data_IF_081333756163
#
_entry.id   IF_081333756163
#
_cell.length_a   1.000
_cell.length_b   1.000
_cell.length_c   1.000
_cell.angle_alpha   90.00
_cell.angle_beta   90.00
_cell.angle_gamma   90.00
#
_symmetry.space_group_name_H-M   'P 1'
#
loop_
_entity.id
_entity.type
_entity.pdbx_description
1 polymer ?
#
# COMPACT_ATOMS: atom_id res chain seq x y z
N UNK A 1 -43.22 31.95 -24.76
CA UNK A 1 -42.34 31.13 -24.00
C UNK A 1 -41.46 30.67 -25.18
N UNK A 2 -40.32 31.20 -24.98
CA UNK A 2 -38.97 31.13 -25.33
C UNK A 2 -38.46 29.26 -24.56
N UNK A 3 -38.56 28.27 -25.87
CA UNK A 3 -37.77 26.83 -25.16
C UNK A 3 -36.56 27.43 -24.97
N UNK A 4 -36.73 27.09 -23.66
CA UNK A 4 -35.17 26.36 -22.83
C UNK A 4 -34.50 25.64 -24.02
N UNK A 5 -33.76 25.73 -24.52
CA UNK A 5 -32.54 25.05 -25.64
C UNK A 5 -31.62 24.54 -24.69
N UNK A 6 -32.10 22.92 -24.19
CA UNK A 6 -31.61 22.21 -23.35
C UNK A 6 -30.21 21.47 -23.80
N UNK A 7 -30.43 21.92 -24.82
CA UNK A 7 -28.36 21.41 -25.69
C UNK A 7 -27.41 22.44 -25.24
N UNK A 8 -27.92 24.20 -24.57
CA UNK A 8 -27.24 25.04 -24.32
C UNK A 8 -26.48 24.70 -22.55
N UNK A 9 -27.74 24.01 -21.98
CA UNK A 9 -27.56 23.40 -20.34
C UNK A 9 -26.62 22.12 -20.59
N UNK A 10 -26.70 21.31 -21.52
CA UNK A 10 -25.64 20.19 -21.25
C UNK A 10 -24.45 20.23 -21.82
N UNK A 11 -23.92 21.69 -23.10
CA UNK A 11 -22.86 22.30 -23.68
C UNK A 11 -21.94 22.56 -21.81
N UNK A 12 -22.62 23.57 -21.72
CA UNK A 12 -22.10 23.89 -20.30
C UNK A 12 -21.76 23.07 -19.25
N UNK A 13 -22.27 21.91 -19.36
CA UNK A 13 -22.06 20.67 -17.76
C UNK A 13 -20.37 19.75 -18.48
N UNK A 14 -20.47 19.90 -19.80
CA UNK A 14 -18.92 19.46 -20.12
C UNK A 14 -17.87 20.00 -19.54
N UNK A 15 -17.79 21.62 -19.43
CA UNK A 15 -17.03 22.71 -19.21
C UNK A 15 -16.64 22.50 -17.83
N UNK A 16 -17.62 21.56 -16.95
CA UNK A 16 -16.96 21.33 -15.41
C UNK A 16 -16.85 20.37 -14.84
N UNK A 17 -17.08 19.46 -15.82
CA UNK A 17 -16.69 18.27 -15.33
C UNK A 17 -15.22 17.96 -15.40
N UNK A 18 -14.00 18.07 -14.90
CA UNK A 18 -12.62 18.10 -15.11
C UNK A 18 -12.29 17.06 -13.94
N UNK A 19 -12.76 15.54 -14.04
CA UNK A 19 -11.72 15.05 -12.62
C UNK A 19 -10.67 15.35 -12.40
N UNK A 20 -9.96 15.54 -11.02
CA UNK A 20 -8.33 15.88 -11.18
C UNK A 20 -7.39 15.61 -11.35
N UNK A 21 -6.39 15.28 -12.08
CA UNK A 21 -5.15 15.02 -12.63
C UNK A 21 -4.70 14.00 -11.60
N UNK A 22 -4.53 12.47 -11.99
CA UNK A 22 -3.63 11.60 -10.76
C UNK A 22 -2.83 11.97 -11.05
N UNK A 23 -2.03 12.23 -9.37
CA UNK A 23 -1.36 12.94 -8.73
C UNK A 23 -0.53 12.23 -7.37
N UNK A 24 0.55 12.21 -6.94
CA UNK A 24 0.92 11.56 -6.33
C UNK A 24 1.40 12.96 -4.88
N UNK A 25 1.16 14.08 -5.78
CA UNK A 25 1.55 15.50 -4.86
C UNK A 25 0.18 15.45 -4.43
N UNK A 26 -0.14 14.53 -2.76
CA UNK A 26 -0.84 14.96 -2.34
C UNK A 26 -0.66 15.27 -0.91
N UNK A 27 -1.24 15.53 0.07
CA UNK A 27 -0.73 16.56 1.60
C UNK A 27 -0.07 15.21 2.30
N UNK A 28 -0.56 14.11 2.34
CA UNK A 28 0.44 13.20 2.91
C UNK A 28 1.77 12.64 2.03
N UNK A 29 1.96 12.75 0.72
CA UNK A 29 3.09 12.86 0.10
C UNK A 29 3.93 14.27 0.72
N UNK A 30 3.19 15.43 0.39
CA UNK A 30 4.37 16.49 0.84
C UNK A 30 4.48 16.38 2.05
N UNK A 31 3.74 15.88 3.29
CA UNK A 31 4.23 16.09 4.52
C UNK A 31 4.95 14.72 5.23
N UNK A 32 5.51 13.86 4.17
CA UNK A 32 5.93 12.81 4.19
C UNK A 32 7.62 13.43 4.06
N UNK A 33 7.48 13.71 2.33
CA UNK A 33 8.36 14.68 1.86
C UNK A 33 9.50 15.41 2.86
N UNK A 34 8.78 16.27 3.16
CA UNK A 34 9.24 17.64 4.64
C UNK A 34 10.28 16.68 5.40
N UNK A 35 9.60 15.18 6.13
CA UNK A 35 10.07 14.39 6.82
C UNK A 35 11.69 13.87 6.35
N UNK A 36 11.11 13.22 4.99
CA UNK A 36 12.22 12.74 4.50
C UNK A 36 13.34 13.68 3.52
N UNK A 37 13.49 14.86 3.70
CA UNK A 37 14.52 15.65 3.15
C UNK A 37 15.73 15.64 3.81
N UNK A 38 16.51 14.96 3.61
CA UNK A 38 17.97 14.89 3.49
C UNK A 38 18.67 15.86 3.43
N UNK A 39 18.54 16.54 3.05
CA UNK A 39 19.24 17.67 2.63
C UNK A 39 18.86 19.04 3.44
N UNK A 40 17.72 19.21 3.79
CA UNK A 40 17.62 20.42 4.82
C UNK A 40 17.40 19.74 6.34
N UNK A 41 18.16 20.74 7.04
CA UNK A 41 18.74 20.42 8.65
C UNK A 41 16.79 20.34 9.17
N UNK A 42 16.12 21.29 9.02
CA UNK A 42 14.80 20.72 9.27
C UNK A 42 13.92 19.48 9.32
N UNK A 43 14.40 19.08 8.15
CA UNK A 43 13.87 17.34 7.66
C UNK A 43 14.17 16.61 8.64
N UNK A 44 15.64 16.47 8.65
CA UNK A 44 16.40 15.31 9.62
C UNK A 44 15.90 15.58 11.36
N UNK A 45 15.67 16.98 11.82
CA UNK A 45 15.98 17.12 13.06
C UNK A 45 14.12 16.82 13.34
N UNK A 46 13.12 16.45 12.28
CA UNK A 46 12.03 16.50 12.61
C UNK A 46 11.99 15.16 12.51
N UNK A 47 12.30 14.42 11.43
CA UNK A 47 12.61 12.78 11.63
C UNK A 47 13.26 12.27 12.75
N UNK A 48 14.34 12.96 13.13
CA UNK A 48 14.94 12.41 14.60
C UNK A 48 14.17 12.88 16.10
N UNK A 49 13.01 13.68 15.63
CA UNK A 49 11.74 13.92 16.68
C UNK A 49 11.13 13.04 16.44
N UNK A 50 10.43 12.33 15.26
CA UNK A 50 9.63 11.48 15.42
C UNK A 50 9.95 10.21 15.31
N UNK A 51 11.19 9.98 15.22
CA UNK A 51 11.64 8.62 15.91
C UNK A 51 11.48 8.64 17.37
N UNK A 52 12.02 9.87 17.88
CA UNK A 52 12.15 9.81 19.43
C UNK A 52 10.90 9.57 20.52
N UNK A 53 10.05 9.94 19.32
CA UNK A 53 8.42 10.05 19.93
C UNK A 53 8.40 8.66 19.35
N UNK A 54 8.26 8.57 18.39
CA UNK A 54 8.20 6.68 18.10
C UNK A 54 8.67 5.51 19.27
N UNK A 55 10.02 5.96 19.69
CA UNK A 55 10.12 5.02 20.77
C UNK A 55 9.43 5.18 21.99
N UNK A 56 9.23 6.35 21.98
CA UNK A 56 8.93 6.66 23.47
C UNK A 56 7.87 5.41 23.78
N UNK A 57 6.63 5.94 22.66
CA UNK A 57 5.43 5.15 22.44
C UNK A 57 5.72 3.72 22.51
N UNK A 58 6.84 3.37 21.77
CA UNK A 58 6.69 1.47 21.52
C UNK A 58 7.62 1.35 22.43
N UNK A 59 8.88 1.65 23.07
CA UNK A 59 9.93 1.14 23.71
C UNK A 59 9.31 1.39 25.35
N UNK A 60 8.28 2.00 25.61
CA UNK A 60 7.33 1.52 27.15
C UNK A 60 7.47 0.00 27.23
N UNK A 61 7.12 -0.65 26.93
CA UNK A 61 7.29 -2.06 27.03
C UNK A 61 8.15 -2.62 27.41
N UNK A 62 9.36 -1.89 26.71
CA UNK A 62 10.87 -2.52 26.93
C UNK A 62 11.15 -2.21 28.23
N UNK A 63 10.93 -0.72 28.82
CA UNK A 63 11.30 -0.38 29.85
C UNK A 63 10.80 -1.24 31.21
N UNK A 64 9.67 -2.45 31.12
CA UNK A 64 9.55 -2.70 32.34
C UNK A 64 10.11 -4.61 32.02
N UNK A 65 11.04 -5.05 31.02
CA UNK A 65 11.77 -6.34 30.54
C UNK A 65 12.78 -5.86 31.33
N UNK A 66 12.81 -6.79 32.46
CA UNK A 66 14.50 -7.42 32.94
C UNK A 66 15.23 -8.47 31.66
N UNK A 67 16.24 -8.05 31.54
CA UNK A 67 17.32 -8.26 30.79
C UNK A 67 17.56 -9.73 30.65
N UNK A 68 17.11 -10.65 32.01
CA UNK A 68 17.42 -11.46 32.11
C UNK A 68 16.39 -12.78 31.19
N UNK A 69 15.14 -12.26 30.55
CA UNK A 69 14.40 -12.66 30.27
C UNK A 69 13.83 -12.51 28.61
N UNK A 70 14.99 -12.39 28.18
CA UNK A 70 15.01 -12.16 26.51
C UNK A 70 14.60 -12.93 25.66
N UNK A 71 14.56 -14.55 26.26
CA UNK A 71 14.50 -15.60 25.71
C UNK A 71 13.00 -15.94 26.03
N UNK A 72 11.80 -15.63 26.75
CA UNK A 72 10.82 -15.55 27.05
C UNK A 72 9.85 -15.06 26.91
N UNK A 73 9.14 -15.07 25.97
CA UNK A 73 7.38 -13.83 25.67
C UNK A 73 7.66 -12.61 25.36
N UNK A 74 9.36 -12.49 25.37
CA UNK A 74 9.51 -11.56 25.13
C UNK A 74 10.39 -10.52 23.92
N UNK A 75 10.49 -11.95 23.18
CA UNK A 75 11.43 -11.32 21.48
C UNK A 75 9.66 -10.69 20.49
N UNK A 76 8.41 -11.23 21.07
CA UNK A 76 7.48 -10.68 20.16
C UNK A 76 7.11 -9.22 20.32
N UNK A 77 7.66 -8.59 21.45
CA UNK A 77 7.64 -7.39 22.31
C UNK A 77 9.01 -6.25 20.87
N UNK A 78 10.09 -7.04 21.30
CA UNK A 78 11.38 -6.92 20.53
C UNK A 78 11.00 -6.63 18.87
N UNK A 79 10.48 -7.54 18.24
CA UNK A 79 10.36 -7.98 17.15
C UNK A 79 9.33 -6.66 16.47
N UNK A 80 7.90 -6.22 17.85
CA UNK A 80 7.02 -5.35 17.29
C UNK A 80 7.75 -3.73 17.52
N UNK A 81 8.93 -3.86 18.69
CA UNK A 81 9.73 -2.16 17.86
C UNK A 81 10.38 -2.30 17.29
N UNK A 82 10.81 -3.51 16.77
CA UNK A 82 11.46 -3.19 15.17
C UNK A 82 10.90 -2.92 14.08
N UNK A 83 9.71 -3.77 14.04
CA UNK A 83 8.73 -3.56 12.52
C UNK A 83 8.36 -2.21 12.70
N UNK A 84 7.83 -1.37 13.63
CA UNK A 84 7.35 -0.16 14.16
C UNK A 84 8.27 0.80 13.75
N UNK A 85 9.31 0.40 14.12
CA UNK A 85 10.97 1.70 13.80
C UNK A 85 11.10 1.21 12.11
N UNK A 86 11.09 0.05 11.58
CA UNK A 86 11.59 0.06 9.88
C UNK A 86 10.84 1.10 9.00
N UNK A 87 9.46 0.80 9.56
CA UNK A 87 8.81 1.58 8.22
C UNK A 87 9.41 2.84 8.12
N UNK A 88 8.86 3.71 9.32
CA UNK A 88 9.73 5.33 9.17
C UNK A 88 10.72 5.42 8.41
N UNK A 89 12.10 4.40 8.85
CA UNK A 89 13.20 4.43 8.38
C UNK A 89 13.29 4.33 7.16
N UNK A 90 12.54 3.32 6.43
CA UNK A 90 12.53 3.22 4.89
C UNK A 90 11.94 4.55 4.21
N UNK A 91 10.78 4.86 4.50
CA UNK A 91 10.26 6.07 3.93
C UNK A 91 11.44 7.45 3.96
N UNK A 92 11.47 7.55 5.11
CA UNK A 92 13.14 8.50 5.67
C UNK A 92 14.17 8.32 4.27
N UNK A 93 14.57 7.16 3.77
CA UNK A 93 15.77 7.30 3.52
C UNK A 93 15.13 7.39 1.89
N UNK A 94 14.14 6.17 1.64
CA UNK A 94 13.74 6.13 0.03
C UNK A 94 13.15 7.15 -0.80
N UNK A 95 11.79 7.57 0.27
CA UNK A 95 10.77 8.27 -0.08
C UNK A 95 11.29 9.64 -0.47
N UNK A 96 12.09 10.10 -1.49
CA UNK A 96 12.38 11.59 -1.44
C UNK A 96 12.26 12.43 -2.56
N UNK A 97 12.07 13.50 -2.81
CA UNK A 97 12.11 14.59 -3.58
C UNK A 97 12.38 13.83 -5.11
N UNK A 98 13.46 13.20 -5.23
CA UNK A 98 14.81 12.74 -6.41
C UNK A 98 13.34 11.24 -6.82
N UNK A 99 12.88 10.34 -6.15
CA UNK A 99 12.10 9.47 -6.02
C UNK A 99 11.09 9.88 -6.50
N UNK A 100 9.95 11.10 -5.99
CA UNK A 100 9.14 11.56 -6.21
C UNK A 100 8.90 12.53 -7.79
N UNK A 101 9.98 12.98 -8.26
CA UNK A 101 10.25 13.20 -9.63
C UNK A 101 10.23 12.30 -10.75
N UNK A 102 11.51 11.46 -10.06
CA UNK A 102 11.14 10.05 -11.51
C UNK A 102 9.71 9.45 -11.55
N UNK A 103 8.88 8.71 -10.39
CA UNK A 103 7.94 9.24 -10.34
C UNK A 103 6.81 9.51 -11.15
N UNK A 104 7.12 11.08 -11.19
CA UNK A 104 5.73 11.97 -12.06
C UNK A 104 6.33 11.60 -13.40
N UNK A 105 7.73 11.76 -13.67
CA UNK A 105 8.50 12.04 -14.87
C UNK A 105 7.29 10.77 -15.88
N UNK A 106 7.60 10.04 -15.40
CA UNK A 106 7.47 8.72 -16.25
C UNK A 106 5.98 8.47 -15.85
N UNK A 107 5.10 9.00 -15.31
CA UNK A 107 4.11 8.95 -15.15
C UNK A 107 3.10 10.00 -16.24
N UNK A 108 4.06 11.12 -16.35
CA UNK A 108 3.61 12.21 -17.23
C UNK A 108 3.87 11.55 -19.13
N UNK A 109 4.81 10.90 -18.93
CA UNK A 109 5.11 10.50 -20.25
C UNK A 109 4.45 9.71 -20.75
N UNK A 110 3.61 8.77 -19.92
CA UNK A 110 2.34 7.83 -20.19
C UNK A 110 1.79 8.49 -20.97
N UNK A 111 0.91 10.21 -20.79
CA UNK A 111 0.20 10.77 -21.29
C UNK A 111 -1.26 9.91 -21.30
N UNK A 112 -1.44 9.22 -19.92
CA UNK A 112 -2.66 8.88 -19.25
C UNK A 112 -3.89 9.90 -19.39
N UNK A 113 -3.60 11.22 -18.39
CA UNK A 113 -4.33 11.87 -17.77
C UNK A 113 -5.22 12.70 -19.31
N UNK A 114 -4.85 12.16 -20.19
CA UNK A 114 -5.52 13.09 -21.28
C UNK A 114 -7.05 12.88 -22.09
N UNK A 115 -7.00 11.50 -21.76
CA UNK A 115 -8.86 11.48 -21.44
C UNK A 115 -9.36 10.88 -20.46
N UNK A 116 -11.46 11.60 -20.69
CA UNK A 116 -11.96 12.01 -19.32
C UNK A 116 -12.22 11.03 -18.91
N UNK A 117 -13.03 9.73 -19.71
CA UNK A 117 -13.28 8.71 -19.47
C UNK A 117 -12.29 7.92 -18.14
N UNK A 118 -10.93 7.76 -18.69
CA UNK A 118 -10.19 7.29 -18.35
C UNK A 118 -9.31 8.10 -16.82
N UNK A 119 -9.19 9.43 -16.96
CA UNK A 119 -9.71 10.44 -15.71
C UNK A 119 -10.69 10.08 -14.79
N UNK A 120 -11.77 9.87 -15.13
CA UNK A 120 -12.82 9.94 -14.25
C UNK A 120 -12.37 8.40 -13.32
N UNK A 121 -12.08 7.11 -14.08
CA UNK A 121 -12.55 5.91 -13.58
C UNK A 121 -11.15 5.69 -12.66
N UNK A 122 -9.92 6.17 -12.89
CA UNK A 122 -8.96 6.57 -12.12
C UNK A 122 -9.36 6.91 -10.72
N UNK A 123 -10.53 8.30 -10.74
CA UNK A 123 -10.22 9.24 -9.76
C UNK A 123 -11.42 8.37 -8.80
N UNK A 124 -12.33 7.91 -9.72
CA UNK A 124 -13.20 7.11 -8.76
C UNK A 124 -12.61 5.81 -8.03
N UNK A 125 -11.80 5.33 -8.53
CA UNK A 125 -11.44 4.08 -7.73
C UNK A 125 -10.21 4.57 -6.80
N UNK A 126 -9.40 5.77 -6.87
CA UNK A 126 -8.37 6.49 -5.82
C UNK A 126 -9.50 6.81 -4.67
N UNK A 127 -10.37 7.11 -4.92
CA UNK A 127 -11.19 7.95 -4.16
C UNK A 127 -12.22 7.17 -3.09
N UNK A 128 -11.99 6.17 -3.63
CA UNK A 128 -12.85 4.98 -2.82
C UNK A 128 -11.89 4.20 -1.77
N UNK A 129 -10.49 3.84 -2.33
CA UNK A 129 -9.54 3.48 -1.59
C UNK A 129 -9.16 4.37 -0.44
N UNK A 130 -9.28 5.49 -0.82
CA UNK A 130 -8.53 6.46 0.21
C UNK A 130 -9.70 6.71 0.89
N UNK A 131 -11.04 7.20 0.81
CA UNK A 131 -11.93 6.94 1.88
C UNK A 131 -12.12 5.38 2.60
N UNK A 132 -11.85 4.67 2.33
CA UNK A 132 -11.86 3.35 3.50
C UNK A 132 -10.71 2.86 4.13
N UNK A 133 -9.56 3.90 3.87
CA UNK A 133 -8.57 4.21 4.12
C UNK A 133 -8.39 5.22 5.72
N UNK A 134 -9.41 6.15 5.20
CA UNK A 134 -9.74 6.98 6.10
C UNK A 134 -10.54 6.86 7.33
N UNK A 135 -12.16 5.73 6.67
CA UNK A 135 -12.46 5.03 7.47
C UNK A 135 -11.86 4.38 8.67
N UNK A 136 -11.36 3.36 8.13
CA UNK A 136 -9.85 2.42 8.70
C UNK A 136 -9.15 2.64 9.79
N UNK A 137 -8.65 4.31 9.10
CA UNK A 137 -7.91 4.75 10.56
C UNK A 137 -9.21 5.71 10.98
N UNK A 138 -9.82 5.97 11.14
CA UNK A 138 -10.49 6.64 12.21
C UNK A 138 -11.41 5.59 13.35
N UNK A 139 -12.00 4.50 12.47
CA UNK A 139 -12.31 3.09 13.57
C UNK A 139 -11.13 2.40 14.33
N UNK A 140 -9.70 2.11 13.75
CA UNK A 140 -8.55 1.89 14.31
C UNK A 140 -8.25 2.55 15.68
N UNK A 141 -8.47 4.07 15.44
CA UNK A 141 -8.11 5.48 16.52
C UNK A 141 -8.80 4.96 17.76
N UNK A 142 -10.58 5.06 17.04
CA UNK A 142 -11.07 5.10 17.90
C UNK A 142 -11.55 4.06 19.44
N UNK A 143 -11.53 2.72 18.37
CA UNK A 143 -11.21 1.53 19.28
C UNK A 143 -10.10 1.65 19.98
N UNK A 144 -9.02 1.84 19.74
CA UNK A 144 -7.39 1.83 20.50
C UNK A 144 -8.07 2.76 21.67
N UNK A 145 -8.16 3.95 21.35
CA UNK A 145 -8.32 5.36 22.34
C UNK A 145 -9.55 4.96 23.78
N UNK A 146 -11.14 4.47 22.64
CA UNK A 146 -11.70 3.75 23.54
C UNK A 146 -11.42 2.66 24.57
N UNK A 147 -10.70 1.78 24.50
CA UNK A 147 -10.14 0.81 25.22
C UNK A 147 -8.95 1.01 25.99
N UNK A 148 -8.18 2.50 25.72
CA UNK A 148 -6.91 2.71 26.39
C UNK A 148 -7.79 3.63 27.33
N UNK A 149 -9.21 4.31 27.28
CA UNK A 149 -9.50 4.88 28.41
C UNK A 149 -10.21 3.98 29.17
N UNK A 150 -10.94 3.00 28.61
CA UNK A 150 -11.62 2.20 29.45
C UNK A 150 -10.71 1.25 30.50
N UNK A 151 -9.78 0.62 30.21
CA UNK A 151 -8.62 0.39 31.05
C UNK A 151 -8.05 0.69 31.89
N UNK A 152 -7.81 2.80 31.40
CA UNK A 152 -7.47 3.45 32.76
C UNK A 152 -8.28 3.78 33.38
N UNK A 153 -9.85 3.47 33.18
CA UNK A 153 -10.89 4.12 33.94
C UNK A 153 -10.55 2.77 35.48
N UNK A 154 -10.77 1.74 35.05
CA UNK A 154 -10.69 0.31 35.87
C UNK A 154 -9.75 0.52 36.52
N UNK A 155 -8.04 1.06 36.26
CA UNK A 155 -7.04 1.23 37.44
C UNK A 155 -6.74 2.61 38.01
N UNK A 156 -7.70 3.07 37.93
CA UNK A 156 -7.90 4.16 38.96
C UNK A 156 -8.51 3.83 39.55
N UNK A 157 -8.43 3.01 40.55
CA UNK A 157 -8.51 2.57 41.96
C UNK A 157 -6.85 2.51 42.19
N UNK A 158 -5.92 2.54 42.08
CA UNK A 158 -4.77 2.58 42.68
C UNK A 158 -3.97 3.79 42.21
N UNK A 159 -3.55 4.33 43.21
CA UNK A 159 -2.85 5.05 44.18
C UNK A 159 -1.87 6.29 43.85
N UNK A 160 -1.48 6.26 42.30
CA UNK A 160 -0.49 7.33 41.50
C UNK A 160 -0.86 8.14 40.69
N UNK A 161 -1.08 9.70 41.51
CA UNK A 161 -0.94 10.67 40.34
C UNK A 161 -0.36 10.76 39.29
N UNK A 162 0.97 10.84 39.37
CA UNK A 162 1.85 11.58 38.56
C UNK A 162 2.32 10.79 37.44
N UNK A 163 2.33 8.94 37.47
CA UNK A 163 2.15 8.58 35.96
C UNK A 163 0.87 8.92 35.34
N UNK A 164 -0.35 9.30 35.88
CA UNK A 164 -1.29 9.23 34.96
C UNK A 164 -1.06 10.70 34.04
N UNK A 165 -0.75 11.80 34.18
CA UNK A 165 -0.57 12.62 33.93
C UNK A 165 0.82 12.70 32.33
N UNK A 166 1.43 11.77 32.84
CA UNK A 166 3.05 11.25 31.76
C UNK A 166 2.17 10.16 30.80
N UNK A 167 1.37 9.55 31.17
CA UNK A 167 0.59 8.35 30.22
C UNK A 167 -0.46 9.54 29.63
N UNK A 168 -1.54 10.20 30.12
CA UNK A 168 -2.53 11.18 29.65
C UNK A 168 -1.48 12.16 28.21
N UNK A 169 -0.07 12.56 28.57
CA UNK A 169 0.70 13.21 27.38
C UNK A 169 1.25 11.84 26.28
N UNK A 170 0.77 11.27 27.09
CA UNK A 170 1.82 10.12 25.57
C UNK A 170 0.66 9.25 25.09
N UNK A 171 -0.55 9.21 25.29
CA UNK A 171 -1.65 8.85 24.60
C UNK A 171 -2.34 9.95 24.11
N UNK A 172 -2.72 11.24 24.44
CA UNK A 172 -3.62 12.24 23.61
C UNK A 172 -2.69 12.89 22.51
N UNK A 173 -1.37 13.41 22.91
CA UNK A 173 -0.31 13.78 22.37
C UNK A 173 0.22 13.26 21.08
N UNK A 174 1.36 12.12 21.91
CA UNK A 174 2.66 11.75 21.34
C UNK A 174 2.29 10.52 20.26
N UNK A 175 0.75 9.79 20.80
CA UNK A 175 0.45 9.01 20.03
C UNK A 175 -0.62 9.40 18.81
N UNK A 176 -1.19 10.67 19.24
CA UNK A 176 -1.93 11.51 17.97
C UNK A 176 -0.59 11.92 16.47
N UNK A 177 0.32 12.34 17.19
CA UNK A 177 1.48 12.50 16.01
C UNK A 177 2.30 11.58 15.34
N UNK A 178 2.27 10.68 16.11
CA UNK A 178 2.97 8.98 15.26
C UNK A 178 1.39 8.55 14.39
N UNK A 179 0.26 8.42 15.06
CA UNK A 179 -0.95 8.37 14.25
C UNK A 179 -0.89 9.01 13.16
N UNK A 180 -0.66 10.27 12.76
CA UNK A 180 -0.84 11.02 11.68
C UNK A 180 0.09 10.91 10.65
N UNK A 181 1.56 10.24 10.71
CA UNK A 181 2.66 9.97 10.39
C UNK A 181 2.34 8.77 9.58
N UNK A 182 1.77 7.61 10.66
CA UNK A 182 1.19 6.51 10.07
C UNK A 182 0.48 6.71 9.12
N UNK A 183 -0.67 7.23 9.21
CA UNK A 183 -1.70 7.67 8.49
C UNK A 183 -0.91 7.91 6.91
N UNK A 184 -0.38 8.89 7.20
CA UNK A 184 0.55 9.65 6.12
C UNK A 184 1.05 8.44 4.80
N UNK A 185 1.61 7.42 5.66
CA UNK A 185 2.60 7.02 4.78
C UNK A 185 1.52 5.50 4.91
N UNK A 186 0.73 5.35 4.72
CA UNK A 186 -0.70 4.23 4.60
C UNK A 186 -1.07 5.05 3.12
N UNK A 187 -1.30 6.52 3.26
CA UNK A 187 -1.83 6.72 2.15
C UNK A 187 -1.21 6.46 0.76
N UNK A 188 0.29 6.81 0.94
CA UNK A 188 1.32 6.55 0.26
C UNK A 188 1.64 5.27 -0.29
N UNK A 189 1.16 4.40 0.31
CA UNK A 189 1.25 2.71 0.42
C UNK A 189 -0.16 2.52 -0.45
N UNK A 190 -0.94 2.93 -0.41
CA UNK A 190 -2.14 2.86 -1.52
C UNK A 190 -2.35 3.74 -2.85
N UNK A 191 -1.77 5.03 -2.90
CA UNK A 191 -1.49 5.73 -3.60
C UNK A 191 -0.51 5.02 -4.58
N UNK A 192 0.50 4.36 -4.32
CA UNK A 192 1.78 4.23 -5.34
C UNK A 192 1.12 2.68 -6.05
N UNK A 193 0.84 1.86 -5.32
CA UNK A 193 0.17 0.63 -6.49
C UNK A 193 -1.45 0.74 -7.01
N UNK A 194 -1.94 1.94 -6.54
CA UNK A 194 -3.04 2.36 -7.33
C UNK A 194 -2.63 3.44 -8.60
N UNK A 195 -1.32 4.01 -8.80
CA UNK A 195 -0.66 4.53 -9.99
C UNK A 195 -0.23 3.69 -11.14
N UNK A 196 0.36 2.73 -10.33
CA UNK A 196 1.34 0.98 -10.97
C UNK A 196 -0.32 0.67 -11.79
N UNK A 197 -1.32 -0.35 -10.99
CA UNK A 197 -1.94 -0.55 -11.75
C UNK A 197 -2.71 0.43 -12.60
N UNK A 198 -2.58 1.44 -12.75
CA UNK A 198 -3.73 2.05 -13.17
C UNK A 198 -2.89 2.21 -14.88
N UNK A 199 -2.07 2.45 -14.70
CA UNK A 199 -0.99 2.30 -16.07
C UNK A 199 -0.73 0.78 -16.57
N UNK A 200 -0.56 0.26 -16.00
CA UNK A 200 -1.23 -1.18 -16.45
C UNK A 200 -2.45 -1.46 -17.15
N UNK A 201 -3.36 -0.72 -16.19
CA UNK A 201 -4.75 -0.98 -16.66
C UNK A 201 -5.15 -0.68 -18.25
N UNK A 202 -4.53 1.09 -18.40
CA UNK A 202 -4.50 2.06 -19.53
C UNK A 202 -4.22 0.94 -20.69
N UNK A 203 -2.56 0.45 -20.64
CA UNK A 203 -2.33 -0.60 -21.49
C UNK A 203 -3.06 -1.24 -21.89
N UNK A 204 -3.25 -2.16 -20.98
CA UNK A 204 -4.51 -3.73 -20.94
C UNK A 204 -5.94 -3.40 -21.77
N UNK A 205 -6.37 -2.04 -21.71
CA UNK A 205 -7.54 -1.31 -22.59
C UNK A 205 -6.97 -1.22 -24.16
N UNK A 206 -6.00 -0.57 -24.20
CA UNK A 206 -5.65 -0.05 -25.43
C UNK A 206 -5.33 -1.53 -26.33
N UNK A 207 -4.56 -2.45 -25.95
CA UNK A 207 -4.35 -4.15 -26.47
C UNK A 207 -5.80 -4.81 -26.29
N UNK A 208 -7.31 -4.74 -25.97
CA UNK A 208 -8.27 -4.91 -26.05
C UNK A 208 -8.57 -4.29 -26.92
N UNK A 209 -8.72 -3.17 -27.10
CA UNK A 209 -9.50 -2.18 -28.14
C UNK A 209 -8.72 -2.78 -29.54
N UNK A 210 -7.40 -3.14 -30.10
CA UNK A 210 -6.25 -3.24 -30.65
C UNK A 210 -6.44 -4.88 -31.19
N UNK A 211 -7.30 -5.57 -30.16
CA UNK A 211 -7.53 -7.20 -30.15
C UNK A 211 -8.71 -7.64 -31.04
N UNK A 212 -9.61 -6.63 -30.62
CA UNK A 212 -11.35 -6.65 -31.29
C UNK A 212 -11.07 -6.06 -32.10
N UNK A 213 -10.36 -5.28 -33.04
CA UNK A 213 -10.46 -4.25 -34.59
C UNK A 213 -9.81 -5.16 -35.06
N UNK A 214 -9.01 -6.05 -34.85
CA UNK A 214 -7.92 -7.38 -35.51
C UNK A 214 -8.98 -8.84 -35.59
N UNK A 215 -10.15 -9.03 -34.98
CA UNK A 215 -10.97 -9.89 -35.01
C UNK A 215 -11.92 -9.90 -35.92
N UNK A 216 -12.24 -8.68 -36.18
CA UNK A 216 -13.74 -8.08 -37.69
C UNK A 216 -13.43 -7.85 -38.36
N UNK A 217 -12.26 -7.64 -38.74
CA UNK A 217 -12.38 -6.81 -40.07
C UNK A 217 -10.88 -7.62 -41.07
N UNK A 218 -10.45 -8.95 -40.65
CA UNK A 218 -9.27 -9.53 -41.20
C UNK A 218 -8.32 -8.36 -41.87
N UNK A 219 -8.06 -7.15 -41.55
CA UNK A 219 -7.30 -6.17 -41.28
C UNK A 219 -6.12 -6.61 -40.79
N UNK A 220 -4.65 -6.30 -41.54
CA UNK A 220 -3.75 -6.30 -40.81
C UNK A 220 -3.37 -5.68 -39.80
N UNK A 221 -2.51 -6.34 -38.61
CA UNK A 221 -2.99 -5.76 -37.88
C UNK A 221 -1.33 -4.28 -38.05
N UNK A 222 -2.15 -3.18 -36.99
CA UNK A 222 -1.49 -1.96 -37.18
C UNK A 222 -0.13 -1.62 -36.40
N UNK A 223 0.82 -1.98 -37.16
CA UNK A 223 2.55 -1.96 -36.73
C UNK A 223 2.90 -0.59 -36.16
N UNK A 224 2.37 0.21 -35.91
CA UNK A 224 2.33 1.83 -35.29
C UNK A 224 1.47 1.76 -34.02
N UNK A 225 0.26 1.33 -34.17
CA UNK A 225 -0.44 0.78 -33.00
C UNK A 225 0.65 0.10 -31.68
N UNK A 226 0.89 -1.10 -32.40
CA UNK A 226 1.94 -2.13 -31.67
C UNK A 226 2.93 -1.40 -31.15
N UNK A 227 3.74 -0.53 -31.91
CA UNK A 227 5.06 -0.38 -31.36
C UNK A 227 4.64 1.41 -30.57
N UNK A 228 3.43 2.00 -30.13
CA UNK A 228 2.99 2.96 -29.46
C UNK A 228 2.49 2.05 -28.08
N UNK A 229 2.07 1.50 -28.01
CA UNK A 229 1.71 0.64 -26.67
C UNK A 229 2.49 -0.19 -26.40
N UNK A 230 3.72 -0.83 -27.05
CA UNK A 230 5.24 -1.13 -26.70
C UNK A 230 6.22 -0.45 -26.03
N UNK A 231 5.94 1.03 -26.46
CA UNK A 231 6.48 2.22 -26.10
C UNK A 231 6.19 2.49 -24.92
N UNK A 232 4.67 2.80 -24.59
CA UNK A 232 3.80 2.58 -22.98
C UNK A 232 4.13 1.52 -22.09
N UNK A 233 4.32 0.19 -22.97
CA UNK A 233 4.85 -0.81 -21.95
C UNK A 233 6.20 -0.41 -20.97
N UNK A 234 7.36 -0.20 -22.09
CA UNK A 234 8.32 0.03 -21.19
C UNK A 234 8.38 1.28 -20.48
N UNK A 235 7.89 1.91 -20.29
CA UNK A 235 7.40 3.18 -19.40
C UNK A 235 6.50 2.56 -18.16
N UNK A 236 5.93 1.86 -18.70
CA UNK A 236 5.00 1.41 -17.00
C UNK A 236 6.34 0.71 -16.41
N UNK A 237 6.76 -0.18 -17.04
CA UNK A 237 8.41 -1.10 -16.26
C UNK A 237 8.92 -0.28 -15.66
N UNK A 238 9.23 0.73 -16.07
CA UNK A 238 10.19 1.95 -15.96
C UNK A 238 9.50 2.55 -14.28
N UNK A 239 8.13 2.88 -14.78
CA UNK A 239 7.75 2.89 -13.21
C UNK A 239 7.35 2.41 -12.50
N UNK A 240 7.19 1.14 -12.65
CA UNK A 240 6.64 -0.06 -11.70
C UNK A 240 8.46 -0.03 -10.64
N UNK A 241 9.27 -0.06 -11.57
CA UNK A 241 10.65 -0.41 -10.75
C UNK A 241 10.70 0.69 -9.95
N UNK A 242 10.49 2.12 -10.43
CA UNK A 242 10.64 3.24 -9.53
C UNK A 242 9.62 3.17 -8.15
N UNK A 243 8.84 2.65 -8.39
CA UNK A 243 7.49 2.68 -6.91
C UNK A 243 8.14 1.28 -6.24
N UNK A 244 8.59 0.34 -7.14
CA UNK A 244 9.53 -0.80 -6.07
C UNK A 244 10.55 -0.36 -4.88
N UNK A 245 11.72 0.65 -5.83
CA UNK A 245 12.30 1.10 -4.40
C UNK A 245 11.80 1.33 -3.41
N UNK A 246 10.56 1.97 -3.19
CA UNK A 246 9.74 2.02 -1.90
C UNK A 246 8.63 0.86 -1.29
N UNK A 247 8.24 0.59 -2.28
CA UNK A 247 6.97 -0.57 -2.02
C UNK A 247 7.57 -2.31 -1.98
N UNK A 248 8.96 -2.32 -2.19
CA UNK A 248 9.75 -3.68 -2.12
C UNK A 248 10.09 -3.78 -0.58
N UNK A 249 10.72 -2.73 -0.28
CA UNK A 249 11.03 -3.08 1.41
C UNK A 249 10.03 -3.26 1.99
N UNK A 250 9.39 -2.02 2.02
CA UNK A 250 7.72 -2.01 2.61
C UNK A 250 6.81 -3.04 2.56
N UNK A 251 6.38 -3.92 1.91
CA UNK A 251 6.02 -5.08 1.85
C UNK A 251 6.48 -5.97 2.24
N UNK A 252 7.99 -6.18 2.41
CA UNK A 252 8.34 -7.51 3.57
C UNK A 252 7.82 -7.09 4.88
N UNK A 253 8.13 -5.66 5.07
CA UNK A 253 8.04 -5.56 6.63
C UNK A 253 6.47 -5.26 6.52
N UNK A 254 5.55 -5.16 5.81
CA UNK A 254 4.35 -5.51 6.03
C UNK A 254 3.90 -7.30 6.12
N UNK A 255 4.50 -7.50 5.58
CA UNK A 255 4.17 -9.20 5.16
C UNK A 255 4.78 -9.84 6.52
N UNK A 256 6.31 -9.40 7.10
CA UNK A 256 6.47 -9.68 8.66
C UNK A 256 5.35 -9.22 9.80
N UNK A 257 5.09 -8.36 9.75
CA UNK A 257 4.04 -7.61 10.38
C UNK A 257 2.75 -8.21 10.45
N UNK A 258 2.17 -8.45 9.77
CA UNK A 258 1.05 -9.61 8.92
C UNK A 258 0.92 -11.02 9.68
N UNK A 259 2.28 -11.73 10.05
CA UNK A 259 2.98 -12.77 10.44
C UNK A 259 2.74 -12.93 11.81
N UNK A 260 3.47 -11.98 12.45
CA UNK A 260 3.63 -11.45 13.56
C UNK A 260 2.57 -11.64 14.52
N UNK A 261 1.66 -10.69 13.75
CA UNK A 261 0.25 -10.52 14.37
C UNK A 261 -1.05 -12.05 14.29
N UNK A 262 -0.72 -12.39 13.07
CA UNK A 262 -1.39 -13.82 12.55
C UNK A 262 -1.10 -14.90 14.13
N UNK A 263 0.28 -14.99 14.29
CA UNK A 263 0.61 -16.07 15.27
C UNK A 263 0.54 -15.18 16.16
N UNK A 264 0.30 -14.19 16.73
CA UNK A 264 -0.21 -13.35 18.15
C UNK A 264 -1.91 -13.72 18.56
N UNK A 265 -2.67 -13.68 17.32
CA UNK A 265 -4.05 -13.75 17.61
C UNK A 265 -4.31 -15.21 17.59
N UNK A 266 -3.45 -15.92 16.65
CA UNK A 266 -3.54 -17.62 17.18
C UNK A 266 -3.07 -18.23 18.50
N UNK A 267 -2.24 -17.98 18.72
CA UNK A 267 -2.07 -17.91 20.38
C UNK A 267 -3.08 -17.52 21.20
N UNK A 268 -3.40 -16.21 21.22
CA UNK A 268 -4.52 -15.63 22.12
C UNK A 268 -5.87 -16.15 21.99
N UNK A 269 -5.96 -16.67 20.85
CA UNK A 269 -7.47 -17.60 20.56
C UNK A 269 -7.17 -18.95 21.41
N UNK A 270 -5.88 -19.57 21.01
CA UNK A 270 -5.58 -21.24 21.68
C UNK A 270 -5.67 -21.02 23.19
N UNK A 271 -4.83 -20.40 23.82
CA UNK A 271 -4.60 -20.07 25.36
C UNK A 271 -5.61 -19.35 25.80
N UNK A 272 -5.58 -19.67 27.17
CA UNK A 272 -6.79 -19.23 28.05
C UNK A 272 -6.24 -18.11 28.95
N UNK A 273 -5.22 -17.47 28.46
CA UNK A 273 -4.20 -16.68 29.79
C UNK A 273 -4.91 -15.35 29.90
N UNK A 274 -5.89 -14.21 29.18
CA UNK A 274 -6.62 -12.95 29.06
C UNK A 274 -7.72 -13.20 29.99
N UNK A 275 -8.40 -11.88 30.07
CA UNK A 275 -8.92 -11.34 30.54
C UNK A 275 -10.23 -11.79 29.55
N UNK A 276 -11.60 -11.72 29.33
CA UNK A 276 -12.26 -12.42 28.53
C UNK A 276 -12.20 -10.68 27.90
N UNK A 277 -12.37 -9.49 27.95
CA UNK A 277 -12.77 -8.09 27.19
C UNK A 277 -11.50 -7.67 26.90
N UNK A 278 -9.95 -8.07 27.35
CA UNK A 278 -8.76 -7.87 26.84
C UNK A 278 -9.02 -8.90 25.56
N UNK A 279 -8.91 -10.52 25.59
CA UNK A 279 -9.55 -11.18 24.72
C UNK A 279 -9.84 -10.58 23.82
N UNK A 280 -10.85 -9.81 23.50
CA UNK A 280 -11.83 -9.57 22.28
C UNK A 280 -11.67 -8.53 21.70
N UNK A 281 -10.82 -7.36 22.94
CA UNK A 281 -10.64 -6.48 22.14
C UNK A 281 -9.03 -6.50 21.26
N UNK A 282 -8.50 -7.50 22.06
CA UNK A 282 -6.97 -7.97 21.46
C UNK A 282 -7.45 -8.89 19.74
N UNK A 283 -8.35 -9.79 20.19
CA UNK A 283 -9.02 -10.15 18.59
C UNK A 283 -9.26 -9.17 17.77
N UNK A 284 -10.21 -8.38 18.33
CA UNK A 284 -11.14 -7.61 17.13
C UNK A 284 -10.02 -6.53 16.73
N UNK A 285 -8.99 -5.59 17.21
CA UNK A 285 -7.40 -5.18 16.59
C UNK A 285 -7.01 -5.51 15.71
N UNK A 286 -6.38 -6.92 16.46
CA UNK A 286 -5.63 -7.77 15.22
C UNK A 286 -5.76 -8.57 14.18
N UNK A 287 -7.63 -8.42 14.17
CA UNK A 287 -8.73 -8.92 13.23
C UNK A 287 -8.05 -8.24 11.71
N UNK A 288 -8.89 -6.71 12.48
CA UNK A 288 -8.90 -5.45 11.74
C UNK A 288 -7.42 -5.14 10.65
N UNK A 289 -6.80 -5.11 11.88
CA UNK A 289 -5.16 -5.14 11.05
C UNK A 289 -4.52 -6.11 9.93
N UNK A 290 -5.19 -7.53 10.41
CA UNK A 290 -4.96 -8.42 8.96
C UNK A 290 -5.47 -7.67 8.35
N UNK A 291 -6.90 -8.06 8.18
CA UNK A 291 -7.53 -7.48 7.19
C UNK A 291 -7.19 -6.11 6.27
N UNK A 292 -6.59 -5.38 6.81
CA UNK A 292 -5.85 -4.14 5.87
C UNK A 292 -4.64 -4.52 5.63
N UNK A 293 -3.94 -5.23 6.02
CA UNK A 293 -2.28 -5.84 5.88
C UNK A 293 -2.96 -6.33 4.65
N UNK A 294 -3.84 -7.27 4.19
CA UNK A 294 -4.46 -8.51 3.52
C UNK A 294 -4.85 -7.35 2.23
N UNK A 295 -5.52 -6.92 2.19
CA UNK A 295 -6.18 -5.60 1.18
C UNK A 295 -4.60 -5.20 0.66
N UNK A 296 -3.75 -4.42 1.56
CA UNK A 296 -2.66 -3.54 0.80
C UNK A 296 -1.98 -5.05 -0.15
N UNK A 297 -1.34 -6.04 0.34
CA UNK A 297 -0.88 -7.00 -0.24
C UNK A 297 -1.67 -7.79 -1.31
N UNK A 298 -3.06 -7.47 -1.25
CA UNK A 298 -3.45 -7.88 -2.77
C UNK A 298 -3.95 -7.15 -3.31
N UNK A 299 -3.86 -5.21 -3.02
CA UNK A 299 -4.07 -4.53 -4.24
C UNK A 299 -2.25 -4.46 -4.99
N UNK A 300 -0.91 -5.17 -4.31
CA UNK A 300 0.08 -4.70 -4.70
C UNK A 300 0.55 -5.79 -5.62
N UNK A 301 -0.14 -7.21 -5.49
CA UNK A 301 -0.26 -8.63 -6.28
C UNK A 301 -1.07 -8.27 -7.85
N UNK A 302 -2.14 -7.47 -7.55
CA UNK A 302 -2.99 -7.58 -8.54
C UNK A 302 -2.07 -6.51 -9.68
N UNK A 303 -1.27 -5.43 -9.17
CA UNK A 303 -0.70 -5.32 -10.61
C UNK A 303 0.14 -6.22 -11.83
N UNK A 304 0.94 -7.16 -10.99
CA UNK A 304 1.62 -8.77 -11.91
C UNK A 304 0.54 -9.56 -12.38
N UNK A 305 -0.92 -9.53 -11.93
CA UNK A 305 -2.00 -10.29 -12.25
C UNK A 305 -2.59 -9.14 -13.61
N UNK A 306 -2.40 -8.36 -13.64
CA UNK A 306 -2.81 -7.35 -14.72
C UNK A 306 -2.04 -7.17 -15.90
N UNK A 307 -0.84 -7.28 -15.40
CA UNK A 307 0.68 -7.45 -16.60
C UNK A 307 0.63 -9.03 -16.90
N UNK A 308 0.44 -9.88 -16.39
CA UNK A 308 0.03 -11.59 -16.93
C UNK A 308 -1.41 -11.47 -17.69
N UNK A 309 -2.36 -10.51 -18.01
CA UNK A 309 -3.41 -10.64 -18.48
C UNK A 309 -2.77 -10.00 -19.69
N UNK A 310 -1.74 -8.79 -19.56
CA UNK A 310 -1.44 -7.51 -20.80
C UNK A 310 -0.53 -8.86 -22.26
N UNK A 311 0.25 -9.18 -20.96
CA UNK A 311 1.08 -10.54 -21.96
C UNK A 311 0.41 -11.51 -23.16
N UNK A 312 -0.78 -11.77 -22.11
CA UNK A 312 -1.51 -13.23 -22.51
C UNK A 312 -2.54 -12.59 -23.92
N UNK A 313 -2.52 -10.93 -24.17
CA UNK A 313 -3.18 -10.40 -24.99
C UNK A 313 -2.39 -10.52 -26.01
N UNK A 314 -0.96 -9.92 -26.13
CA UNK A 314 0.14 -9.13 -26.60
C UNK A 314 0.61 -10.67 -27.50
N UNK A 315 0.60 -11.92 -26.96
CA UNK A 315 0.49 -13.28 -27.59
C UNK A 315 -0.88 -13.29 -28.55
N UNK A 316 -1.57 -13.17 -28.10
CA UNK A 316 -3.09 -13.44 -28.80
C UNK A 316 -2.83 -12.66 -29.84
N UNK A 317 -2.36 -11.79 -30.24
CA UNK A 317 -2.09 -10.66 -31.59
C UNK A 317 -1.01 -11.49 -31.87
N UNK A 318 0.15 -12.24 -31.69
CA UNK A 318 0.65 -12.60 -32.42
C UNK A 318 0.16 -13.97 -33.28
N UNK A 319 -0.75 -14.24 -32.80
CA UNK A 319 -1.15 -15.17 -33.52
C UNK A 319 -2.55 -14.52 -34.89
N UNK A 320 -2.39 -13.52 -34.77
CA UNK A 320 -3.31 -12.51 -35.75
C UNK A 320 -2.85 -11.94 -36.68
N UNK A 321 -1.23 -12.21 -37.04
CA UNK A 321 -0.43 -11.82 -37.76
C UNK A 321 0.29 -12.80 -38.34
N UNK A 322 0.25 -12.92 -39.95
CA UNK A 322 1.78 -13.27 -40.36
C UNK A 322 2.33 -12.34 -40.92
N UNK A 323 2.27 -10.91 -40.25
CA UNK A 323 3.92 -9.86 -40.71
C UNK A 323 5.04 -9.92 -39.83
N UNK A 324 5.65 -10.58 -40.62
CA UNK A 324 7.12 -10.97 -39.60
C UNK A 324 7.80 -9.49 -38.80
N UNK A 325 7.57 -8.29 -39.72
CA UNK A 325 7.28 -7.17 -38.84
C UNK A 325 6.96 -6.48 -37.36
N UNK A 326 5.73 -6.88 -37.90
CA UNK A 326 4.52 -7.19 -36.60
C UNK A 326 5.38 -8.04 -35.46
N UNK A 327 5.12 -9.37 -36.14
CA UNK A 327 5.78 -10.29 -34.94
C UNK A 327 7.39 -9.84 -34.12
N UNK A 328 8.23 -8.90 -34.88
CA UNK A 328 9.29 -9.23 -34.10
C UNK A 328 8.61 -8.15 -33.49
N UNK A 329 7.88 -6.55 -33.50
CA UNK A 329 7.34 -5.85 -32.58
C UNK A 329 7.05 -6.21 -31.06
N UNK A 330 5.96 -7.63 -31.65
CA UNK A 330 5.29 -8.56 -30.26
C UNK A 330 6.10 -9.52 -29.83
N UNK A 331 7.41 -10.06 -30.39
CA UNK A 331 8.19 -10.60 -29.76
C UNK A 331 9.28 -9.71 -28.90
N UNK A 332 9.53 -8.22 -29.22
CA UNK A 332 10.16 -7.92 -28.37
C UNK A 332 9.26 -7.31 -27.14
N UNK A 333 8.35 -7.24 -27.22
CA UNK A 333 6.77 -6.73 -26.28
C UNK A 333 7.09 -7.96 -25.51
N UNK A 334 7.08 -8.95 -25.46
CA UNK A 334 7.07 -9.85 -24.79
C UNK A 334 8.40 -10.60 -24.53
N UNK A 335 9.93 -10.16 -24.76
CA UNK A 335 11.04 -10.27 -23.45
C UNK A 335 11.31 -9.66 -22.84
N UNK A 336 10.39 -9.01 -22.48
CA UNK A 336 10.57 -8.17 -21.19
C UNK A 336 10.40 -8.77 -19.80
N UNK A 337 11.20 -7.93 -19.26
CA UNK A 337 10.74 -8.82 -17.39
C UNK A 337 9.31 -8.40 -16.83
N UNK A 338 9.27 -9.48 -16.32
CA UNK A 338 7.76 -9.44 -15.28
C UNK A 338 7.64 -8.13 -14.87
N UNK A 339 6.20 -7.80 -14.75
CA UNK A 339 5.52 -6.10 -14.02
C UNK A 339 5.27 -6.82 -12.45
N UNK A 340 5.64 -6.07 -11.52
CA UNK A 340 4.96 -6.49 -10.63
C UNK A 340 6.42 -5.54 -9.48
N UNK A 341 5.54 -5.83 -8.51
CA UNK A 341 6.72 -5.44 -6.83
C UNK A 341 7.35 -6.43 -6.12
N UNK A 342 8.56 -6.17 -5.76
CA UNK A 342 9.21 -7.37 -5.48
C UNK A 342 9.18 -7.56 -3.64
N UNK A 343 9.51 -8.79 -2.91
CA UNK A 343 9.09 -9.10 -1.53
C UNK A 343 10.61 -8.57 -1.15
N UNK A 344 11.18 -7.39 -0.62
CA UNK A 344 11.79 -6.60 -0.17
C UNK A 344 13.40 -6.94 -1.26
N UNK A 345 13.09 -7.23 -2.96
CA UNK A 345 14.07 -7.10 -3.77
C UNK A 345 14.46 -9.12 -4.02
N UNK A 346 13.66 -9.92 -2.89
CA UNK A 346 14.13 -10.99 -3.08
C UNK A 346 13.34 -11.67 -4.41
N UNK A 347 12.02 -11.85 -4.67
CA UNK A 347 10.72 -12.50 -5.40
C UNK A 347 10.19 -11.52 -5.93
N UNK A 348 9.62 -11.76 -6.91
CA UNK A 348 8.37 -10.82 -7.14
C UNK A 348 7.10 -11.85 -6.76
N UNK A 349 6.79 -10.24 -6.39
CA UNK A 349 4.83 -10.81 -5.12
C UNK A 349 3.93 -11.51 -6.14
N UNK A 350 3.13 -12.85 -6.28
CA UNK A 350 2.52 -13.29 -6.68
C UNK A 350 1.50 -13.78 -6.26
N UNK A 351 0.48 -14.47 -6.59
CA UNK A 351 -0.74 -14.84 -5.92
C UNK A 351 -0.03 -16.23 -5.40
N UNK A 352 0.69 -17.12 -5.75
CA UNK A 352 1.63 -18.20 -5.49
C UNK A 352 2.27 -17.57 -4.13
N UNK A 353 3.18 -16.78 -4.48
CA UNK A 353 3.96 -15.70 -2.99
C UNK A 353 2.77 -16.00 -1.85
N UNK A 354 1.56 -15.20 -1.72
CA UNK A 354 0.76 -15.19 -0.85
C UNK A 354 -0.07 -17.08 -0.70
N UNK A 355 0.03 -17.43 -1.47
CA UNK A 355 -0.42 -18.72 -0.97
C UNK A 355 0.59 -19.51 -0.46
N UNK A 356 1.96 -19.46 -0.51
CA UNK A 356 2.70 -20.11 0.20
C UNK A 356 2.96 -19.22 1.96
N UNK A 357 2.65 -17.84 1.35
CA UNK A 357 2.77 -17.23 2.95
C UNK A 357 1.71 -17.79 3.58
N UNK A 358 0.17 -17.67 3.17
CA UNK A 358 -0.94 -18.63 4.07
C UNK A 358 -0.42 -19.96 4.66
N UNK A 359 0.41 -20.94 3.88
CA UNK A 359 0.71 -22.32 3.60
C UNK A 359 1.91 -21.92 5.42
N UNK A 360 2.66 -21.52 4.95
CA UNK A 360 3.71 -21.20 5.99
C UNK A 360 3.06 -20.85 7.53
N UNK A 361 2.09 -19.67 7.37
CA UNK A 361 1.37 -19.38 8.62
C UNK A 361 0.35 -20.42 9.13
N UNK A 362 -0.56 -21.39 7.81
CA UNK A 362 -1.17 -22.24 8.65
C UNK A 362 -0.02 -23.24 9.30
N UNK A 363 0.81 -23.81 8.95
CA UNK A 363 1.70 -24.35 9.28
C UNK A 363 1.83 -24.23 11.05
N UNK A 364 2.81 -23.00 11.09
CA UNK A 364 2.67 -22.42 12.34
C UNK A 364 1.76 -22.86 13.20
N UNK A 365 0.45 -22.15 12.79
CA UNK A 365 -0.76 -22.12 13.54
C UNK A 365 -0.87 -23.91 13.84
N UNK A 366 -0.91 -24.96 13.36
CA UNK A 366 -1.03 -26.17 13.24
C UNK A 366 0.23 -26.86 14.68
N UNK A 367 1.14 -26.01 14.11
CA UNK A 367 2.08 -26.70 15.21
C UNK A 367 2.57 -25.77 16.48
N UNK A 368 1.92 -24.48 16.82
CA UNK A 368 1.81 -23.89 18.06
C UNK A 368 1.44 -25.02 19.23
N UNK A 369 0.39 -25.50 19.49
CA UNK A 369 0.13 -26.70 20.17
C UNK A 369 1.53 -27.52 20.61
N UNK A 370 1.81 -27.62 19.74
CA UNK A 370 2.66 -28.98 20.21
C UNK A 370 4.34 -28.61 20.41
N UNK A 371 4.51 -26.71 20.59
CA UNK A 371 5.62 -26.16 21.42
C UNK A 371 5.24 -25.92 22.63
N UNK A 372 4.25 -25.79 23.24
CA UNK A 372 3.26 -25.00 24.85
C UNK A 372 3.21 -26.46 25.52
N UNK A 373 4.28 -27.56 25.17
CA UNK A 373 4.57 -28.53 26.51
C UNK A 373 5.54 -27.79 27.70
#
# INVERSE_FOLDING_TARGET
MPSINMQQCFVRNEQLKNYPKVSIDSIPSKFQLIISSTSNIYGKCLFVFIMFILNLVNCRALLFISLDSMFSAKFGALLFVLIANWMPIVFYFRYNHKLVEQIEDHWNALQIDYDYETRKYFWTHTAIYRWLVYVMYILLFTFHYCYSIYTLSDKHTSKHPIGNGLFYFLLLILALIISSVHFCQTCIHMDLPMLAQSAVQFNLIALKKLLNEATKDAKSLNITAIQNIRRQHLLICRLVDKIDEIMGPSLLLMCTHFLANACHLAYALIYNEQNQLTKWYNVILTSFILITNMIYIHANVKIHEKSLELVAIVYKLSLKTDSIRVLNEITLFLNHNEIGFTFGGMFLLTTSSLSTLFSILITIIIALPSFAR
#
